data_IF_302875616511
#
_entry.id   IF_302875616511
#
_cell.length_a   1.000
_cell.length_b   1.000
_cell.length_c   1.000
_cell.angle_alpha   90.00
_cell.angle_beta   90.00
_cell.angle_gamma   90.00
#
_symmetry.space_group_name_H-M   'P 1'
#
loop_
_entity.id
_entity.type
_entity.pdbx_description
1 polymer ?
#
# COMPACT_ATOMS: atom_id res chain seq x y z
N UNK A 1 -16.75 -14.80 20.91
CA UNK A 1 -16.36 -15.59 20.19
C UNK A 1 -14.55 -16.45 21.08
N UNK A 2 -15.12 -17.47 21.61
CA UNK A 2 -14.00 -17.91 21.83
C UNK A 2 -12.87 -18.77 20.97
N UNK A 3 -11.73 -18.48 20.71
CA UNK A 3 -10.92 -19.11 19.70
C UNK A 3 -10.51 -20.33 20.47
N UNK A 4 -10.72 -21.62 20.05
CA UNK A 4 -9.89 -22.78 20.58
C UNK A 4 -8.85 -23.37 19.86
N UNK A 5 -7.18 -23.25 20.23
CA UNK A 5 -6.34 -23.46 19.11
C UNK A 5 -5.90 -24.14 19.91
N UNK A 6 -5.86 -25.72 18.62
CA UNK A 6 -5.32 -26.90 19.05
C UNK A 6 -4.05 -26.98 18.12
N UNK A 7 -2.89 -26.87 18.63
CA UNK A 7 -1.41 -27.00 18.20
C UNK A 7 -1.79 -29.00 17.75
N UNK A 8 -1.61 -29.11 16.89
CA UNK A 8 -0.87 -30.41 15.98
C UNK A 8 0.41 -29.71 14.70
N UNK A 9 1.83 -30.42 15.76
CA UNK A 9 2.68 -30.28 14.57
C UNK A 9 2.87 -31.28 14.02
N UNK A 10 3.01 -30.88 12.13
CA UNK A 10 4.11 -31.90 11.54
C UNK A 10 4.38 -31.46 10.55
N UNK A 11 4.95 -30.59 10.02
CA UNK A 11 5.49 -30.68 8.44
C UNK A 11 5.12 -29.87 7.58
N UNK A 12 5.64 -28.71 6.96
CA UNK A 12 5.64 -28.10 5.85
C UNK A 12 4.16 -27.43 5.04
N UNK A 13 4.23 -26.55 5.15
CA UNK A 13 3.49 -25.57 4.22
C UNK A 13 2.24 -24.97 5.24
N UNK A 14 2.30 -23.46 5.23
CA UNK A 14 1.24 -22.91 6.13
C UNK A 14 0.14 -22.27 4.41
N UNK A 15 -0.84 -22.82 4.24
CA UNK A 15 -2.08 -22.54 3.27
C UNK A 15 -2.79 -21.50 4.53
N UNK A 16 -3.08 -20.22 4.22
CA UNK A 16 -4.04 -19.90 4.99
C UNK A 16 -5.16 -19.54 4.10
N UNK A 17 -6.03 -19.89 3.95
CA UNK A 17 -7.35 -19.83 3.14
C UNK A 17 -8.19 -18.81 4.61
N UNK A 18 -8.56 -17.68 3.54
CA UNK A 18 -9.44 -16.48 4.15
C UNK A 18 -10.64 -16.66 3.57
N UNK A 19 -11.85 -17.25 3.77
CA UNK A 19 -13.00 -16.92 3.12
C UNK A 19 -13.64 -15.61 3.70
N UNK A 20 -13.94 -14.57 3.12
CA UNK A 20 -14.65 -13.23 3.51
C UNK A 20 -15.84 -13.68 1.93
N UNK A 21 -16.91 -14.21 2.75
CA UNK A 21 -18.21 -13.48 2.12
C UNK A 21 -18.48 -12.17 3.08
N UNK A 22 -18.45 -11.62 2.60
CA UNK A 22 -19.40 -9.97 3.25
C UNK A 22 -19.68 -9.22 2.29
N UNK A 23 -21.34 -9.59 2.25
CA UNK A 23 -21.87 -8.60 1.10
C UNK A 23 -21.62 -7.40 1.59
N UNK A 24 -21.92 -6.46 0.76
CA UNK A 24 -21.88 -4.93 1.03
C UNK A 24 -22.88 -4.64 1.16
N UNK A 25 -22.85 -3.75 2.89
CA UNK A 25 -24.32 -3.08 3.15
C UNK A 25 -23.55 -2.01 4.27
N UNK A 26 -24.08 -0.99 4.60
CA UNK A 26 -24.29 -0.06 5.57
C UNK A 26 -22.86 1.03 5.91
N UNK A 27 -23.34 2.37 5.66
CA UNK A 27 -22.55 3.17 6.33
C UNK A 27 -23.00 3.45 7.51
N UNK A 28 -21.67 4.06 8.24
CA UNK A 28 -21.98 5.09 9.25
C UNK A 28 -21.84 4.42 10.81
N UNK A 29 -21.68 4.01 11.44
CA UNK A 29 -20.99 4.26 13.00
C UNK A 29 -20.78 5.20 13.85
N UNK A 30 -21.61 6.00 14.06
CA UNK A 30 -22.19 6.95 15.40
C UNK A 30 -22.12 5.85 16.57
N UNK A 31 -21.07 6.31 17.24
CA UNK A 31 -21.79 6.74 18.87
C UNK A 31 -21.57 5.46 19.76
N UNK A 32 -20.22 5.45 21.02
CA UNK A 32 -20.37 5.16 21.84
C UNK A 32 -20.77 3.84 23.08
N UNK A 33 -19.94 3.25 23.60
CA UNK A 33 -19.86 2.75 24.99
C UNK A 33 -18.93 1.26 24.95
N UNK A 34 -18.21 1.13 25.73
CA UNK A 34 -17.51 0.55 26.89
C UNK A 34 -17.41 -0.97 26.15
N UNK A 35 -15.66 -1.68 26.05
CA UNK A 35 -14.79 -1.60 27.44
C UNK A 35 -13.94 -0.88 26.92
N UNK A 36 -13.52 0.36 28.06
CA UNK A 36 -12.20 1.27 28.18
C UNK A 36 -11.36 -0.06 29.40
N UNK A 37 -10.02 0.47 28.92
CA UNK A 37 -8.50 0.17 30.01
C UNK A 37 -7.92 -0.98 29.38
N UNK A 38 -6.74 -1.29 29.29
CA UNK A 38 -5.81 -0.58 29.90
C UNK A 38 -4.34 -0.19 28.99
N UNK A 39 -4.05 0.88 29.75
CA UNK A 39 -2.42 1.58 29.57
C UNK A 39 -2.20 2.61 28.05
N UNK A 40 -2.49 4.19 28.21
CA UNK A 40 -1.82 5.06 28.13
C UNK A 40 -0.47 4.61 28.17
N UNK A 41 0.58 4.53 27.36
CA UNK A 41 1.71 5.72 27.43
C UNK A 41 2.47 4.20 26.59
N UNK A 42 2.85 4.38 24.83
CA UNK A 42 4.65 5.03 24.69
C UNK A 42 4.31 6.42 23.36
N UNK A 43 4.66 7.46 23.66
CA UNK A 43 5.05 7.76 22.14
C UNK A 43 6.27 7.22 21.89
N UNK A 44 6.20 6.39 21.23
CA UNK A 44 7.47 5.99 20.31
C UNK A 44 7.32 6.56 18.83
N UNK A 45 8.33 7.25 19.01
CA UNK A 45 9.25 8.24 17.36
C UNK A 45 9.86 7.07 16.73
N UNK A 46 8.89 6.28 16.28
CA UNK A 46 9.77 4.84 15.63
C UNK A 46 10.62 5.35 14.23
N UNK A 47 12.08 5.55 13.72
CA UNK A 47 12.40 5.55 12.60
C UNK A 47 11.56 5.66 11.41
N UNK A 48 11.42 6.34 9.88
CA UNK A 48 11.03 5.60 8.97
C UNK A 48 11.58 4.67 8.52
N UNK A 49 11.63 3.34 8.64
CA UNK A 49 11.85 2.36 7.91
C UNK A 49 11.78 2.76 6.28
N UNK A 50 13.11 2.55 5.63
CA UNK A 50 12.91 2.51 4.27
C UNK A 50 13.55 1.34 3.21
N UNK A 51 13.09 0.06 3.95
CA UNK A 51 12.76 -0.96 3.42
C UNK A 51 12.43 -1.22 2.33
N UNK A 52 11.19 -0.79 1.74
CA UNK A 52 10.71 -1.08 0.68
C UNK A 52 10.69 0.08 -0.22
N UNK A 53 11.68 0.61 -0.79
CA UNK A 53 11.74 1.58 -1.75
C UNK A 53 12.19 1.25 -2.52
N UNK A 54 11.44 1.96 -3.70
CA UNK A 54 11.78 1.34 -5.84
C UNK A 54 12.97 0.47 -5.74
N UNK A 55 14.12 0.84 -5.13
CA UNK A 55 15.48 0.23 -5.39
C UNK A 55 15.55 -0.90 -4.87
N UNK A 56 14.61 -1.36 -3.62
CA UNK A 56 14.82 -2.95 -2.82
C UNK A 56 15.20 -3.83 -3.59
N UNK A 57 15.84 -4.92 -3.39
CA UNK A 57 16.20 -6.42 -3.98
C UNK A 57 14.89 -6.58 -3.08
N UNK A 58 14.33 -6.04 -1.88
CA UNK A 58 13.24 -6.94 -1.65
C UNK A 58 11.85 -6.94 -2.36
N UNK A 59 11.85 -6.24 -3.55
CA UNK A 59 10.33 -6.49 -4.90
C UNK A 59 10.95 -7.18 -5.62
N UNK A 60 12.33 -7.66 -5.90
CA UNK A 60 13.11 -8.19 -7.17
C UNK A 60 13.73 -10.09 -6.42
N UNK A 61 13.44 -10.45 -5.16
CA UNK A 61 13.68 -12.10 -4.75
C UNK A 61 12.59 -12.30 -3.97
N UNK A 62 12.61 -13.44 -3.45
CA UNK A 62 11.53 -14.33 -2.63
C UNK A 62 11.81 -14.27 -1.77
N UNK A 63 12.68 -13.72 -0.50
CA UNK A 63 12.99 -13.47 0.85
C UNK A 63 12.22 -12.93 1.00
N UNK A 64 11.66 -13.62 2.59
CA UNK A 64 10.72 -12.91 3.54
C UNK A 64 10.92 -11.83 4.25
N UNK A 65 10.66 -10.93 4.80
CA UNK A 65 11.22 -9.75 5.29
C UNK A 65 10.49 -9.69 6.69
N UNK A 66 10.73 -9.86 7.88
CA UNK A 66 10.18 -9.47 9.01
C UNK A 66 8.67 -10.42 9.35
N UNK A 67 9.07 -11.75 9.08
CA UNK A 67 7.87 -12.45 9.53
C UNK A 67 6.92 -12.45 10.53
N UNK A 68 7.34 -12.44 12.10
CA UNK A 68 6.50 -11.56 13.06
C UNK A 68 5.37 -10.61 12.81
N UNK A 69 6.07 -9.25 12.30
CA UNK A 69 5.43 -8.11 11.98
C UNK A 69 3.55 -9.06 10.77
N UNK A 70 4.08 -10.04 10.66
CA UNK A 70 2.82 -10.31 9.77
C UNK A 70 1.44 -10.44 10.48
N UNK A 71 1.76 -11.05 12.34
CA UNK A 71 1.16 -11.45 12.96
C UNK A 71 -0.26 -10.57 13.64
N UNK A 72 0.15 -9.58 13.91
CA UNK A 72 -0.37 -7.93 14.28
C UNK A 72 -1.26 -7.21 12.70
N UNK A 73 -1.79 -7.29 11.97
CA UNK A 73 -2.45 -6.93 11.18
C UNK A 73 -2.54 -5.59 11.11
N UNK A 74 -2.35 -4.84 9.80
CA UNK A 74 -2.21 -3.36 10.12
C UNK A 74 -1.60 -2.66 10.92
N UNK A 75 -0.37 -3.11 11.12
CA UNK A 75 0.70 -2.42 12.09
C UNK A 75 1.55 -1.34 11.30
N UNK A 76 2.61 -0.96 12.07
CA UNK A 76 4.02 -0.11 11.05
C UNK A 76 4.81 -0.56 11.53
N UNK A 77 4.70 -2.01 11.01
CA UNK A 77 5.77 -2.86 11.14
C UNK A 77 6.31 -2.90 9.37
N UNK A 78 6.82 -2.99 8.68
CA UNK A 78 7.49 -3.00 7.66
C UNK A 78 7.64 -4.51 7.42
N UNK A 79 7.05 -5.50 6.78
CA UNK A 79 6.97 -7.23 6.76
C UNK A 79 6.71 -7.62 5.02
N UNK A 80 7.16 -8.43 4.72
CA UNK A 80 7.02 -9.07 3.24
C UNK A 80 6.55 -10.67 3.77
N UNK A 81 5.81 -11.25 3.67
CA UNK A 81 5.09 -12.92 3.88
C UNK A 81 5.15 -13.45 2.50
N UNK A 82 5.58 -15.04 1.88
CA UNK A 82 5.35 -15.93 1.44
C UNK A 82 4.11 -15.06 0.24
N UNK A 83 3.16 -14.62 0.69
CA UNK A 83 2.21 -13.96 -0.01
C UNK A 83 2.52 -13.44 -1.31
N UNK A 84 3.47 -12.55 -0.98
CA UNK A 84 4.32 -11.94 -1.87
C UNK A 84 4.59 -12.48 -3.43
N UNK A 85 5.14 -13.89 -3.29
CA UNK A 85 5.65 -14.27 -4.52
C UNK A 85 4.88 -15.80 -4.68
N UNK A 86 4.17 -16.32 -3.83
CA UNK A 86 3.65 -17.54 -3.87
C UNK A 86 2.19 -17.81 -4.01
N UNK A 87 1.52 -16.57 -4.03
CA UNK A 87 -0.32 -16.56 -4.03
C UNK A 87 -0.69 -15.79 -5.33
N UNK A 88 -1.49 -16.43 -6.21
CA UNK A 88 -2.35 -16.05 -7.29
C UNK A 88 -3.56 -15.29 -6.90
N UNK A 89 -3.69 -14.36 -7.90
CA UNK A 89 -4.48 -13.55 -7.65
C UNK A 89 -5.32 -12.53 -8.43
N UNK A 90 -6.65 -12.31 -8.07
CA UNK A 90 -7.47 -11.56 -9.32
C UNK A 90 -7.76 -10.25 -8.95
N UNK A 91 -7.47 -9.76 -7.48
CA UNK A 91 -7.33 -8.04 -7.17
C UNK A 91 -6.26 -8.03 -6.08
N UNK A 92 -6.15 -6.55 -5.79
CA UNK A 92 -5.28 -6.24 -5.66
C UNK A 92 -5.95 -5.27 -4.43
N UNK A 93 -6.06 -4.89 -2.96
CA UNK A 93 -6.14 -4.41 -2.18
C UNK A 93 -4.75 -3.26 -1.48
N UNK A 94 -4.90 -1.89 -1.97
CA UNK A 94 -3.92 -1.27 -1.14
C UNK A 94 -4.90 -0.15 -0.38
N UNK A 95 -3.73 0.10 0.65
CA UNK A 95 -4.45 0.33 1.89
C UNK A 95 -3.67 1.43 2.17
N UNK A 96 -4.01 2.64 2.91
CA UNK A 96 -2.88 3.68 3.12
C UNK A 96 -3.12 4.37 4.95
N UNK A 97 -2.78 3.93 5.63
CA UNK A 97 -2.64 4.67 7.21
C UNK A 97 -2.52 5.96 7.13
N UNK A 98 -3.54 7.05 7.92
CA UNK A 98 -3.12 8.11 8.05
C UNK A 98 -3.92 8.78 9.58
N UNK A 99 -2.86 8.87 10.04
CA UNK A 99 -3.72 8.71 11.72
C UNK A 99 -4.24 7.21 12.18
N UNK A 100 -5.24 7.17 12.71
CA UNK A 100 -6.39 6.49 13.35
C UNK A 100 -7.29 5.81 11.81
N UNK A 101 -6.95 6.41 10.98
CA UNK A 101 -7.81 5.73 9.65
C UNK A 101 -7.06 4.90 8.37
N UNK A 102 -7.50 3.90 8.11
CA UNK A 102 -6.71 3.18 6.78
C UNK A 102 -7.74 3.23 5.48
N UNK A 103 -7.47 4.41 4.37
CA UNK A 103 -8.26 4.09 3.42
C UNK A 103 -7.54 3.00 2.72
N UNK A 104 -8.53 2.72 1.81
CA UNK A 104 -8.40 1.50 0.71
C UNK A 104 -8.96 1.70 -0.49
N UNK A 105 -8.26 1.24 -1.99
CA UNK A 105 -8.63 1.09 -3.00
C UNK A 105 -8.87 -0.23 -3.69
N UNK A 106 -8.97 -0.28 -4.77
CA UNK A 106 -9.08 -1.69 -5.11
C UNK A 106 -8.41 -1.92 -6.46
N UNK A 107 -7.65 -3.12 -7.04
CA UNK A 107 -7.38 -2.74 -8.48
C UNK A 107 -7.55 -4.38 -8.93
N UNK A 108 -8.40 -4.35 -10.27
CA UNK A 108 -8.36 -5.71 -10.87
C UNK A 108 -7.82 -5.90 -11.63
N UNK A 109 -7.21 -7.04 -11.19
CA UNK A 109 -5.72 -7.47 -12.07
C UNK A 109 -5.11 -9.09 -11.72
N UNK A 110 -5.29 -9.75 -12.61
CA UNK A 110 -4.98 -10.89 -12.51
C UNK A 110 -3.18 -11.28 -12.91
N UNK A 111 -3.06 -12.34 -11.85
CA UNK A 111 -1.63 -12.45 -12.03
C UNK A 111 -1.13 -13.64 -10.89
N UNK A 112 0.14 -14.15 -11.14
CA UNK A 112 0.17 -15.70 -10.59
C UNK A 112 0.88 -15.16 -9.00
N UNK A 113 1.54 -13.77 -9.18
CA UNK A 113 1.79 -13.29 -7.92
C UNK A 113 1.73 -11.93 -8.24
N UNK A 114 2.14 -11.29 -6.92
CA UNK A 114 2.86 -9.55 -6.53
C UNK A 114 4.64 -9.52 -7.37
N UNK A 115 5.30 -10.81 -6.56
CA UNK A 115 6.27 -10.87 -7.34
C UNK A 115 6.13 -10.87 -8.58
N UNK A 116 5.46 -11.62 -9.40
CA UNK A 116 5.50 -11.88 -10.96
C UNK A 116 5.35 -10.74 -11.51
N UNK A 117 4.17 -10.44 -11.14
CA UNK A 117 3.42 -8.23 -11.59
C UNK A 117 4.58 -7.20 -11.74
N UNK A 118 5.91 -7.29 -10.71
CA UNK A 118 6.52 -6.11 -10.16
C UNK A 118 7.74 -6.44 -10.51
N UNK A 119 8.37 -7.60 -10.36
CA UNK A 119 9.77 -7.65 -10.23
C UNK A 119 10.65 -7.73 -11.71
N UNK A 120 9.98 -8.18 -12.37
CA UNK A 120 10.19 -7.83 -14.10
C UNK A 120 10.79 -6.04 -14.39
N UNK A 121 10.24 -5.59 -13.63
CA UNK A 121 10.70 -3.81 -13.55
C UNK A 121 9.94 -3.20 -14.52
N UNK A 122 9.03 -3.74 -15.57
CA UNK A 122 8.05 -3.73 -16.61
C UNK A 122 6.59 -2.66 -16.15
N UNK A 123 6.48 -1.63 -16.92
CA UNK A 123 5.26 -0.68 -16.74
C UNK A 123 4.20 -1.65 -17.03
N UNK A 124 3.16 -1.70 -16.33
CA UNK A 124 1.85 -1.97 -16.64
C UNK A 124 0.93 -1.07 -16.19
N UNK A 125 -0.11 -0.24 -17.09
CA UNK A 125 -0.92 0.42 -16.54
C UNK A 125 -2.24 -0.04 -16.04
N UNK A 126 -2.75 0.79 -15.08
CA UNK A 126 -3.85 0.85 -14.50
C UNK A 126 -4.99 1.80 -15.14
N UNK A 127 -6.30 1.51 -14.96
CA UNK A 127 -7.28 2.62 -15.41
C UNK A 127 -8.29 2.92 -14.05
N UNK A 128 -7.24 3.28 -12.92
CA UNK A 128 -8.14 3.72 -11.55
C UNK A 128 -8.62 5.29 -11.65
N UNK A 129 -7.87 5.90 -12.53
CA UNK A 129 -7.94 7.72 -12.41
C UNK A 129 -7.38 8.17 -10.71
N UNK A 130 -7.22 9.82 -11.57
CA UNK A 130 -6.33 10.66 -10.13
C UNK A 130 -7.35 10.31 -9.12
N UNK A 131 -8.70 10.73 -9.36
CA UNK A 131 -9.25 10.97 -7.89
C UNK A 131 -9.33 9.39 -6.65
N UNK A 132 -9.35 8.30 -7.09
CA UNK A 132 -9.39 7.19 -6.64
C UNK A 132 -8.07 6.63 -6.45
N UNK A 133 -7.05 7.29 -7.13
CA UNK A 133 -5.60 7.01 -6.04
C UNK A 133 -5.76 8.54 -5.19
N UNK A 134 -5.95 9.54 -5.37
CA UNK A 134 -6.34 10.48 -4.27
C UNK A 134 -6.73 10.14 -3.04
N UNK A 135 -8.26 9.08 -2.95
CA UNK A 135 -8.78 8.60 -1.86
C UNK A 135 -7.92 7.94 -0.93
N UNK A 136 -6.85 7.22 -0.82
CA UNK A 136 -5.97 6.81 -0.30
C UNK A 136 -5.53 7.25 0.29
N UNK A 137 -5.28 8.66 0.23
CA UNK A 137 -5.03 9.79 1.11
C UNK A 137 -5.92 10.51 2.12
N UNK A 138 -7.01 10.66 1.53
CA UNK A 138 -8.64 11.25 1.84
C UNK A 138 -8.19 12.67 1.73
N UNK A 139 -8.89 13.53 2.22
CA UNK A 139 -9.03 15.12 2.37
C UNK A 139 -7.52 15.61 1.97
N UNK A 140 -6.76 15.32 2.09
CA UNK A 140 -5.03 15.61 2.21
C UNK A 140 -4.83 15.42 0.95
N UNK A 141 -5.09 14.67 0.03
CA UNK A 141 -4.56 13.94 -1.48
C UNK A 141 -4.55 14.95 -2.36
N UNK A 142 -3.00 14.95 -2.89
CA UNK A 142 -2.73 15.99 -3.95
C UNK A 142 -1.55 15.85 -5.24
N UNK A 143 -2.24 15.92 -6.16
CA UNK A 143 -1.23 15.93 -7.64
C UNK A 143 -1.82 16.67 -8.66
N UNK A 144 -0.35 16.80 -8.95
CA UNK A 144 -0.17 18.02 -10.58
C UNK A 144 -1.41 17.19 -11.23
N UNK A 145 -2.04 18.48 -12.33
CA UNK A 145 -3.03 17.96 -12.56
C UNK A 145 -3.01 17.19 -14.06
N UNK A 146 -2.29 17.23 -14.64
CA UNK A 146 -1.26 16.58 -15.88
C UNK A 146 -0.61 15.85 -16.18
N UNK A 147 -0.24 14.69 -17.15
CA UNK A 147 0.43 13.07 -16.90
C UNK A 147 -0.45 12.71 -16.05
N UNK A 148 -1.17 11.62 -16.01
CA UNK A 148 -1.64 10.61 -15.22
C UNK A 148 -1.02 9.17 -15.20
N UNK A 149 0.13 9.27 -15.39
CA UNK A 149 0.74 8.03 -15.34
C UNK A 149 0.52 6.97 -14.01
N UNK A 150 -0.26 5.91 -14.16
CA UNK A 150 -0.31 5.26 -13.26
C UNK A 150 -0.45 3.77 -13.61
N UNK A 151 -0.36 2.94 -12.58
CA UNK A 151 0.10 1.24 -12.42
C UNK A 151 1.53 0.56 -12.21
N UNK A 152 1.44 -0.29 -12.46
CA UNK A 152 2.65 -0.95 -11.45
C UNK A 152 3.60 -0.80 -12.24
N UNK A 153 5.38 -0.41 -11.74
CA UNK A 153 6.60 0.12 -12.25
C UNK A 153 6.48 1.37 -13.01
N UNK A 154 5.74 2.50 -12.02
CA UNK A 154 5.28 4.03 -12.91
C UNK A 154 6.84 4.21 -12.56
N UNK A 155 7.33 4.89 -14.00
CA UNK A 155 8.35 6.08 -14.43
C UNK A 155 8.23 7.36 -15.13
N UNK A 156 8.92 8.29 -14.56
CA UNK A 156 8.76 9.70 -15.02
C UNK A 156 9.62 10.91 -14.74
N UNK A 157 10.47 10.76 -15.78
CA UNK A 157 11.97 11.03 -15.18
C UNK A 157 12.29 10.30 -14.22
N UNK A 158 13.08 11.55 -12.98
CA UNK A 158 13.73 10.82 -11.84
C UNK A 158 13.04 9.88 -10.78
N UNK A 159 11.56 10.04 -11.17
CA UNK A 159 10.39 9.30 -10.32
C UNK A 159 9.85 8.20 -10.43
N UNK A 160 9.95 7.54 -9.72
CA UNK A 160 9.35 6.15 -10.09
C UNK A 160 8.36 5.46 -8.70
N UNK A 161 8.11 4.78 -8.92
CA UNK A 161 6.79 3.78 -8.01
C UNK A 161 6.58 2.81 -8.47
N UNK A 162 6.92 1.40 -7.66
CA UNK A 162 6.24 -0.03 -7.81
C UNK A 162 4.62 0.08 -8.17
N UNK A 163 4.23 0.10 -7.53
CA UNK A 163 2.69 0.48 -7.42
C UNK A 163 1.93 2.18 -7.00
N UNK A 164 2.03 2.75 -7.77
CA UNK A 164 1.20 3.94 -8.22
C UNK A 164 1.29 5.33 -9.09
N UNK A 165 0.73 6.29 -9.11
CA UNK A 165 0.66 7.25 -10.42
C UNK A 165 1.68 8.17 -9.63
N UNK A 166 2.02 8.88 -10.98
CA UNK A 166 3.27 9.59 -11.00
C UNK A 166 2.37 11.10 -11.87
N UNK A 167 2.49 12.21 -11.68
CA UNK A 167 1.65 13.34 -12.10
C UNK A 167 2.38 14.72 -12.27
N UNK A 168 2.60 15.16 -13.21
CA UNK A 168 2.65 16.85 -13.72
C UNK A 168 1.60 17.83 -14.22
N UNK A 169 2.11 19.07 -14.22
CA UNK A 169 1.48 20.01 -14.76
C UNK A 169 2.22 20.02 -16.31
N UNK A 170 2.61 19.37 -16.89
CA UNK A 170 3.05 19.92 -18.51
C UNK A 170 2.13 18.75 -19.47
N UNK A 171 2.36 18.59 -20.53
CA UNK A 171 1.94 17.92 -21.60
C UNK A 171 2.41 16.86 -21.71
N UNK A 172 3.99 16.83 -21.78
CA UNK A 172 4.81 15.61 -21.40
C UNK A 172 4.92 14.73 -20.08
N UNK A 173 4.91 13.55 -20.02
CA UNK A 173 5.02 12.69 -18.82
C UNK A 173 6.94 12.02 -18.82
N UNK A 174 7.55 13.30 -18.93
CA UNK A 174 9.43 13.54 -18.74
C UNK A 174 9.36 13.87 -17.80
N UNK A 175 9.10 14.42 -16.82
CA UNK A 175 9.26 15.26 -15.60
C UNK A 175 8.06 15.34 -14.53
N UNK A 176 7.79 14.58 -13.60
CA UNK A 176 6.67 14.35 -12.97
C UNK A 176 7.30 14.98 -11.38
N UNK A 177 6.65 15.70 -10.80
CA UNK A 177 6.26 16.49 -9.52
C UNK A 177 5.93 16.37 -8.44
N UNK A 178 5.15 15.51 -8.95
CA UNK A 178 3.48 14.96 -7.54
C UNK A 178 3.63 13.32 -8.05
N UNK A 179 3.71 12.24 -7.41
CA UNK A 179 2.98 10.96 -6.81
C UNK A 179 2.20 10.77 -5.99
N UNK A 180 1.37 9.36 -5.91
CA UNK A 180 1.22 9.01 -4.74
C UNK A 180 1.27 7.43 -4.70
N UNK A 181 2.37 6.57 -3.86
CA UNK A 181 1.80 5.26 -4.52
C UNK A 181 2.92 4.64 -3.18
N UNK A 182 3.21 3.02 -3.76
CA UNK A 182 3.93 2.26 -2.75
C UNK A 182 5.23 2.00 -3.61
N UNK A 183 6.65 1.98 -2.72
CA UNK A 183 7.55 1.07 -3.13
C UNK A 183 8.60 2.49 -4.32
N UNK A 184 8.16 3.86 -3.43
CA UNK A 184 8.48 5.04 -4.89
C UNK A 184 9.86 5.18 -4.35
N UNK A 185 10.63 5.90 -5.35
CA UNK A 185 11.98 6.41 -5.21
C UNK A 185 12.26 7.75 -4.83
N UNK A 186 13.52 7.91 -4.17
CA UNK A 186 13.86 8.97 -3.17
C UNK A 186 13.06 8.77 -1.99
N UNK A 187 12.85 10.54 -1.45
CA UNK A 187 11.58 10.58 -0.16
C UNK A 187 10.44 10.12 -0.03
N UNK A 188 10.23 9.69 0.69
CA UNK A 188 8.61 9.53 0.87
C UNK A 188 8.16 7.95 0.06
N UNK A 189 8.48 6.88 0.66
CA UNK A 189 8.39 5.59 -0.06
C UNK A 189 7.06 5.22 -0.26
N UNK A 190 6.45 5.84 0.79
CA UNK A 190 5.18 4.87 0.56
C UNK A 190 3.80 6.69 1.24
N UNK A 191 2.91 6.72 0.48
CA UNK A 191 1.85 8.25 0.64
C UNK A 191 1.89 9.21 -0.33
N UNK A 192 1.89 10.00 -0.04
CA UNK A 192 1.46 11.32 -1.34
C UNK A 192 2.54 12.33 -0.88
N UNK A 193 3.43 12.54 -2.52
CA UNK A 193 4.44 14.03 -2.21
C UNK A 193 3.84 14.76 -3.67
N UNK A 194 3.36 16.01 -3.32
CA UNK A 194 3.18 16.95 -4.70
C UNK A 194 4.18 18.15 -4.35
N UNK A 195 4.85 18.40 -5.34
CA UNK A 195 5.63 19.48 -5.47
C UNK A 195 4.86 20.71 -6.70
N UNK A 196 5.40 21.73 -6.73
CA UNK A 196 5.15 22.98 -7.49
C UNK A 196 3.94 22.80 -7.96
N UNK A 197 3.34 23.08 -7.15
CA UNK A 197 1.38 23.26 -7.12
C UNK A 197 0.74 21.98 -7.88
N UNK A 198 0.88 20.96 -6.87
CA UNK A 198 -0.49 20.29 -7.02
C UNK A 198 -2.06 20.82 -6.62
N UNK A 199 -3.14 19.82 -6.85
CA UNK A 199 -4.41 20.58 -7.10
C UNK A 199 -5.00 20.79 -5.58
N UNK A 200 -4.38 20.15 -4.65
CA UNK A 200 -4.46 20.66 -2.89
C UNK A 200 -3.10 21.36 -2.43
N UNK A 201 -2.43 21.66 -3.08
CA UNK A 201 -1.29 22.54 -2.85
C UNK A 201 0.11 21.84 -2.29
N UNK A 202 0.77 22.17 -1.81
CA UNK A 202 2.38 21.07 -2.20
C UNK A 202 1.95 20.14 -0.58
N UNK A 203 3.06 18.94 -1.05
CA UNK A 203 2.26 17.92 0.03
C UNK A 203 3.44 16.80 0.23
N UNK A 204 3.98 16.52 1.42
CA UNK A 204 4.25 15.31 1.94
C UNK A 204 3.85 14.57 2.77
N UNK A 205 3.27 13.32 2.38
CA UNK A 205 2.68 13.13 3.32
C UNK A 205 2.78 11.90 3.50
N UNK A 206 3.67 10.84 4.73
CA UNK A 206 4.20 9.81 4.48
C UNK A 206 3.28 9.02 5.06
N UNK A 207 3.08 7.74 5.12
CA UNK A 207 2.23 6.75 4.99
C UNK A 207 2.67 5.14 5.55
N UNK A 208 1.56 4.48 6.29
CA UNK A 208 2.25 2.90 6.68
C UNK A 208 1.22 2.45 4.93
N UNK A 209 1.83 1.90 4.73
CA UNK A 209 1.28 1.11 3.18
C UNK A 209 1.15 -0.48 3.04
N UNK A 210 -0.40 -0.79 3.17
CA UNK A 210 -0.86 -2.38 3.08
C UNK A 210 -0.84 -2.56 1.44
N UNK A 211 -0.18 -3.84 0.95
CA UNK A 211 -0.52 -4.38 -0.09
C UNK A 211 -1.18 -5.71 0.17
N UNK A 212 -2.47 -6.53 0.08
CA UNK A 212 -3.06 -7.68 0.11
C UNK A 212 -3.82 -7.92 -1.42
N UNK A 213 -4.04 -9.32 -1.57
CA UNK A 213 -4.46 -9.92 -2.57
C UNK A 213 -5.52 -11.10 -2.65
N UNK A 214 -6.25 -11.12 -3.23
CA UNK A 214 -7.29 -11.84 -3.19
C UNK A 214 -7.72 -12.60 -4.65
#
# INVERSE_FOLDING_TARGET
>A
LKANFSFLSHGRFWMWEWWMDADYEDQRFKGNGFCFNLCIKYFYFIPYQQNFNYHSELWNNTDSFNLPGGETGFDSQETKLPTYWDTPFSKICLGMRIGNVTNFIVIEKQANSLFSLIADGQHRQTTLGRDLWKSLIGSEGSLQLTCNKEGFNTACGKHRARIGILSNNEKHCRSCNSKIGFGMSKENICGNKAKHEGDNGDKNIKVMGYILVR
#
